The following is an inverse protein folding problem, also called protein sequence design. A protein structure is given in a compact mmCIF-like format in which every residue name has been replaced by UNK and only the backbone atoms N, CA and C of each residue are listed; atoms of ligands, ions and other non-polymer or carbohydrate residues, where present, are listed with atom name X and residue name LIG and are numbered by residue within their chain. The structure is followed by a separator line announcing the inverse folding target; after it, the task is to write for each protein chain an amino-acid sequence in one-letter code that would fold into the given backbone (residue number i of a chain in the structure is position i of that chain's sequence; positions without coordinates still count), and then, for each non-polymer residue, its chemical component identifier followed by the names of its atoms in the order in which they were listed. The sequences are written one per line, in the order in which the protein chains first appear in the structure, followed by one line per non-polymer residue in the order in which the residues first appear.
data_IF_160157459306
#
_entry.id   IF_160157459306
#
_cell.length_a   1.000
_cell.length_b   1.000
_cell.length_c   1.000
_cell.angle_alpha   90.00
_cell.angle_beta   90.00
_cell.angle_gamma   90.00
#
_symmetry.space_group_name_H-M   'P 1'
#
loop_
_entity.id
_entity.type
_entity.pdbx_description
1 polymer ?
#
# COMPACT_ATOMS: atom_id res chain seq x y z
N UNK A 1 -7.95 -31.39 -47.14
CA UNK A 1 -8.56 -31.35 -45.86
C UNK A 1 -9.56 -32.15 -46.02
N UNK A 2 -9.98 -33.28 -45.11
CA UNK A 2 -11.68 -33.72 -45.41
C UNK A 2 -11.84 -33.07 -44.31
N UNK A 3 -12.96 -32.67 -44.40
CA UNK A 3 -14.65 -32.27 -43.74
C UNK A 3 -13.76 -32.64 -41.97
N UNK A 4 -13.60 -33.85 -41.91
CA UNK A 4 -13.95 -34.36 -40.23
C UNK A 4 -12.52 -33.50 -39.72
N UNK A 5 -11.19 -33.42 -40.35
CA UNK A 5 -10.19 -33.10 -40.12
C UNK A 5 -10.49 -31.13 -39.98
N UNK A 6 -11.64 -30.58 -40.86
CA UNK A 6 -11.62 -28.84 -40.26
C UNK A 6 -12.42 -29.40 -38.51
N UNK A 7 -13.53 -30.51 -38.78
CA UNK A 7 -14.40 -30.54 -38.05
C UNK A 7 -13.62 -30.78 -36.40
N UNK A 8 -12.32 -31.16 -36.40
CA UNK A 8 -12.04 -31.60 -34.89
C UNK A 8 -10.95 -29.76 -34.93
N UNK A 9 -10.72 -29.71 -35.69
CA UNK A 9 -9.66 -28.41 -35.69
C UNK A 9 -10.98 -27.11 -34.47
N UNK A 10 -12.26 -27.06 -35.26
CA UNK A 10 -12.99 -26.18 -34.49
C UNK A 10 -13.15 -26.61 -32.86
N UNK A 11 -13.54 -28.24 -32.86
CA UNK A 11 -14.00 -28.52 -31.50
C UNK A 11 -12.40 -27.76 -30.76
N UNK A 12 -11.20 -28.88 -31.07
CA UNK A 12 -10.07 -27.98 -30.29
C UNK A 12 -10.26 -26.55 -29.81
N UNK A 13 -9.82 -26.04 -30.98
CA UNK A 13 -10.28 -24.38 -30.64
C UNK A 13 -11.48 -23.72 -29.80
N UNK A 14 -12.30 -24.80 -30.22
CA UNK A 14 -13.43 -23.82 -29.05
C UNK A 14 -13.62 -24.93 -27.58
N UNK A 15 -12.36 -25.85 -27.07
CA UNK A 15 -12.47 -26.75 -26.18
C UNK A 15 -11.32 -25.90 -25.59
N UNK A 16 -10.30 -25.05 -26.23
CA UNK A 16 -9.44 -24.52 -25.78
C UNK A 16 -10.07 -22.93 -25.36
N UNK A 17 -10.45 -22.60 -26.24
CA UNK A 17 -11.57 -21.17 -25.82
C UNK A 17 -12.02 -20.74 -25.15
N UNK A 18 -13.04 -22.17 -24.35
CA UNK A 18 -13.73 -22.33 -23.44
C UNK A 18 -12.82 -22.19 -22.19
N UNK A 19 -12.16 -22.84 -22.04
CA UNK A 19 -11.11 -23.67 -20.90
C UNK A 19 -10.20 -22.51 -20.42
N UNK A 20 -9.36 -21.55 -21.38
CA UNK A 20 -8.84 -20.29 -21.05
C UNK A 20 -10.13 -19.15 -20.58
N UNK A 21 -11.11 -19.12 -20.86
CA UNK A 21 -12.15 -18.42 -21.00
C UNK A 21 -12.68 -18.72 -19.25
N UNK A 22 -12.46 -20.05 -18.70
CA UNK A 22 -13.21 -20.34 -17.49
C UNK A 22 -12.21 -19.99 -16.05
N UNK A 23 -10.79 -20.53 -16.82
CA UNK A 23 -9.68 -19.84 -16.01
C UNK A 23 -9.73 -18.42 -15.67
N UNK A 24 -9.99 -17.12 -16.63
CA UNK A 24 -9.86 -16.44 -16.12
C UNK A 24 -11.17 -16.34 -15.39
N UNK A 25 -12.31 -16.44 -15.64
CA UNK A 25 -13.43 -16.50 -14.67
C UNK A 25 -13.25 -16.48 -13.37
N UNK A 26 -12.53 -17.92 -13.70
CA UNK A 26 -12.42 -18.19 -11.80
C UNK A 26 -11.07 -17.17 -10.97
N UNK A 27 -10.32 -16.89 -11.84
CA UNK A 27 -9.85 -15.89 -11.30
C UNK A 27 -10.12 -14.86 -10.89
N UNK A 28 -10.97 -14.05 -12.09
CA UNK A 28 -11.98 -12.91 -11.64
C UNK A 28 -13.34 -13.23 -10.36
N UNK A 29 -13.38 -14.18 -10.49
CA UNK A 29 -14.49 -15.03 -9.50
C UNK A 29 -13.95 -14.54 -7.54
N UNK A 30 -13.05 -15.25 -7.76
CA UNK A 30 -11.78 -15.57 -6.52
C UNK A 30 -10.94 -14.66 -5.77
N UNK A 31 -11.44 -13.35 -7.09
CA UNK A 31 -10.64 -11.79 -6.42
C UNK A 31 -11.61 -11.11 -6.14
N UNK A 32 -13.16 -11.12 -6.43
CA UNK A 32 -13.85 -10.49 -6.51
C UNK A 32 -14.65 -10.11 -4.83
N UNK A 33 -14.18 -11.07 -4.12
CA UNK A 33 -14.18 -11.16 -2.20
C UNK A 33 -13.57 -12.19 -1.94
N UNK A 34 -12.23 -12.05 -1.39
CA UNK A 34 -11.19 -12.46 -0.93
C UNK A 34 -11.79 -12.88 0.58
N UNK A 35 -11.83 -14.97 0.79
CA UNK A 35 -12.16 -15.03 2.58
C UNK A 35 -10.76 -14.39 3.07
N UNK A 36 -11.22 -14.58 4.54
CA UNK A 36 -10.06 -14.52 5.55
C UNK A 36 -8.72 -15.09 5.18
N UNK A 37 -8.72 -16.50 5.10
CA UNK A 37 -8.03 -17.07 5.01
C UNK A 37 -6.82 -17.15 3.48
N UNK A 38 -7.56 -16.78 2.39
CA UNK A 38 -6.82 -16.18 1.10
C UNK A 38 -6.09 -14.55 1.84
N UNK A 39 -6.93 -13.78 2.31
CA UNK A 39 -6.21 -12.44 2.81
C UNK A 39 -5.03 -13.00 3.64
N UNK A 40 -5.33 -13.88 4.81
CA UNK A 40 -3.89 -14.12 5.73
C UNK A 40 -2.55 -14.65 4.48
N UNK A 41 -2.94 -15.43 3.46
CA UNK A 41 -2.41 -16.21 2.84
C UNK A 41 -1.73 -15.57 2.13
N UNK A 42 -1.85 -14.14 1.44
CA UNK A 42 -1.57 -12.65 0.75
C UNK A 42 -0.64 -12.00 1.44
N UNK A 43 -0.84 -12.05 2.91
CA UNK A 43 -0.15 -11.20 3.68
C UNK A 43 1.02 -12.15 4.27
N UNK A 44 0.85 -13.49 3.81
CA UNK A 44 2.20 -13.97 4.30
C UNK A 44 3.08 -13.98 2.74
N UNK A 45 2.59 -14.02 1.49
CA UNK A 45 3.86 -13.87 0.27
C UNK A 45 3.86 -12.52 0.43
N UNK A 46 3.43 -11.32 1.10
CA UNK A 46 4.12 -9.70 0.96
C UNK A 46 4.70 -10.07 1.67
N UNK A 47 4.55 -10.36 2.78
CA UNK A 47 5.84 -10.02 3.97
C UNK A 47 7.71 -11.39 3.56
N UNK A 48 6.92 -11.85 2.62
CA UNK A 48 7.92 -13.12 1.97
C UNK A 48 8.77 -12.32 0.95
N UNK A 49 7.79 -11.19 -0.01
CA UNK A 49 8.22 -10.54 -0.95
C UNK A 49 8.76 -9.12 -0.59
N UNK A 50 8.71 -9.17 0.83
CA UNK A 50 9.88 -7.89 1.62
C UNK A 50 10.94 -8.18 2.48
N UNK A 51 10.94 -9.63 2.96
CA UNK A 51 11.95 -10.33 3.90
C UNK A 51 13.22 -10.28 3.13
N UNK A 52 13.58 -9.86 1.86
CA UNK A 52 15.15 -10.05 1.03
C UNK A 52 15.66 -8.74 1.69
N UNK A 53 14.82 -7.42 2.26
CA UNK A 53 15.30 -5.96 1.93
C UNK A 53 15.26 -5.76 3.77
N UNK A 54 14.35 -6.78 4.50
CA UNK A 54 14.73 -5.99 6.23
C UNK A 54 16.38 -6.12 6.58
N UNK A 55 17.07 -6.69 5.96
CA UNK A 55 18.52 -6.35 6.75
C UNK A 55 19.22 -5.13 6.50
N UNK A 56 18.42 -4.67 5.36
CA UNK A 56 19.22 -3.11 4.55
C UNK A 56 18.82 -2.14 5.25
N UNK A 57 17.42 -2.44 5.50
CA UNK A 57 16.16 -0.94 6.05
C UNK A 57 17.00 -0.46 7.41
N UNK A 58 16.98 1.04 6.98
CA UNK A 58 17.43 1.82 8.33
C UNK A 58 16.72 2.25 9.30
N UNK A 59 16.50 1.95 10.77
CA UNK A 59 15.70 2.78 11.29
C UNK A 59 15.25 4.12 11.32
N UNK A 60 14.30 4.53 11.42
CA UNK A 60 13.38 5.75 10.81
C UNK A 60 13.68 6.37 12.03
N UNK A 61 14.81 7.86 12.06
CA UNK A 61 15.07 8.38 13.01
C UNK A 61 14.32 9.66 12.39
N UNK A 62 13.87 10.89 13.67
CA UNK A 62 13.76 12.22 12.95
C UNK A 62 14.36 12.41 11.61
N UNK A 63 16.02 12.43 11.61
CA UNK A 63 16.68 13.21 10.67
C UNK A 63 16.39 11.97 9.11
N UNK A 64 16.07 11.36 9.56
CA UNK A 64 15.84 9.81 8.33
C UNK A 64 14.09 10.63 7.87
N UNK A 65 13.25 10.86 8.76
CA UNK A 65 12.05 11.67 8.60
C UNK A 65 12.22 13.00 7.54
N UNK A 66 13.27 13.63 8.08
CA UNK A 66 13.36 14.89 6.92
C UNK A 66 14.33 14.65 5.73
N UNK A 67 14.76 13.37 5.93
CA UNK A 67 15.46 13.44 4.30
C UNK A 67 14.48 12.08 3.61
N UNK A 68 13.53 11.35 4.00
CA UNK A 68 12.41 10.64 3.31
C UNK A 68 12.33 11.32 2.15
N UNK A 69 12.43 10.51 0.85
CA UNK A 69 12.18 10.67 -0.42
C UNK A 69 10.75 9.88 -1.22
N UNK A 70 10.24 10.63 -1.68
CA UNK A 70 8.87 10.02 -2.57
C UNK A 70 9.65 8.60 -3.82
N UNK A 71 10.65 9.31 -3.98
CA UNK A 71 11.41 8.25 -4.89
C UNK A 71 11.50 6.79 -4.16
N UNK A 72 11.83 5.73 -5.16
CA UNK A 72 11.69 4.28 -4.50
C UNK A 72 12.65 3.58 -5.62
N UNK A 73 13.37 2.49 -5.22
CA UNK A 73 14.20 1.79 -5.30
C UNK A 73 13.38 0.41 -6.10
N UNK A 74 13.61 -0.44 -6.73
CA UNK A 74 12.91 -1.66 -7.29
C UNK A 74 11.94 -1.75 -7.03
N UNK A 75 11.02 -0.45 -7.87
CA UNK A 75 9.54 -0.10 -7.71
C UNK A 75 9.28 -1.30 -9.08
N UNK A 76 8.12 -2.00 -8.80
CA UNK A 76 7.31 -2.76 -9.38
C UNK A 76 5.73 -2.39 -9.57
N UNK A 77 5.24 -1.95 -10.72
CA UNK A 77 3.82 -1.91 -10.84
C UNK A 77 3.50 -3.01 -11.80
N UNK A 78 2.55 -3.90 -11.62
CA UNK A 78 1.81 -4.29 -13.05
C UNK A 78 0.04 -4.38 -12.32
N UNK A 79 -0.33 -3.86 -13.54
CA UNK A 79 -1.90 -3.47 -14.07
C UNK A 79 -2.54 -4.70 -14.73
N UNK A 80 -3.26 -5.86 -14.21
CA UNK A 80 -3.47 -6.78 -14.73
C UNK A 80 -4.86 -7.45 -14.74
N UNK A 81 -5.28 -8.64 -14.21
CA UNK A 81 -6.55 -8.79 -13.53
C UNK A 81 -6.74 -8.33 -12.45
N UNK A 82 -5.31 -8.09 -11.49
CA UNK A 82 -4.99 -7.62 -10.31
C UNK A 82 -4.25 -6.31 -10.28
N UNK A 83 -4.10 -5.18 -9.36
CA UNK A 83 -2.88 -4.08 -9.92
C UNK A 83 -1.92 -4.56 -8.14
N UNK A 84 -1.02 -5.34 -8.76
CA UNK A 84 -0.44 -5.29 -7.50
C UNK A 84 1.23 -4.43 -7.96
N UNK A 85 1.69 -3.41 -6.38
CA UNK A 85 2.57 -3.13 -6.59
C UNK A 85 3.86 -3.47 -5.59
N UNK A 86 4.91 -2.61 -5.27
CA UNK A 86 6.01 -3.28 -4.59
C UNK A 86 7.14 -2.53 -5.10
N UNK A 87 7.79 -1.78 -3.78
CA UNK A 87 9.24 -1.43 -3.86
C UNK A 87 9.56 -0.60 -2.73
N UNK A 88 10.45 0.21 -2.33
CA UNK A 88 10.98 1.02 -1.01
C UNK A 88 11.11 2.32 -1.32
N UNK A 89 10.90 2.53 -0.22
CA UNK A 89 11.17 4.30 -0.19
C UNK A 89 12.24 4.10 0.49
N UNK A 90 13.20 5.57 -0.25
CA UNK A 90 14.73 5.74 0.38
C UNK A 90 14.84 7.17 1.09
N UNK A 91 15.85 7.21 1.66
CA UNK A 91 15.99 8.91 2.03
C UNK A 91 16.37 9.36 0.40
N UNK A 92 16.66 11.01 0.45
CA UNK A 92 17.35 11.70 -0.73
C UNK A 92 18.83 10.96 -0.66
N UNK A 93 19.23 10.16 0.53
CA UNK A 93 20.85 9.54 -0.03
C UNK A 93 20.58 7.95 -0.18
N UNK A 94 19.69 7.71 -0.87
CA UNK A 94 19.31 6.54 -1.29
C UNK A 94 19.41 5.25 0.23
N UNK A 95 18.94 5.47 1.17
CA UNK A 95 19.09 4.72 2.20
C UNK A 95 17.44 4.43 2.24
N UNK A 96 17.46 2.57 2.38
CA UNK A 96 16.40 2.21 2.19
C UNK A 96 15.54 2.30 3.79
N UNK A 97 14.49 3.14 3.57
CA UNK A 97 13.66 3.23 4.62
C UNK A 97 12.59 2.24 5.01
N UNK A 98 11.59 2.11 3.58
CA UNK A 98 10.45 1.53 3.76
C UNK A 98 10.20 0.44 3.30
N UNK A 99 9.76 -0.75 3.36
CA UNK A 99 9.78 -1.51 2.10
C UNK A 99 8.27 -1.45 2.39
N UNK A 100 7.60 -2.07 0.84
CA UNK A 100 6.28 -2.58 1.05
C UNK A 100 5.96 -3.47 -0.23
N UNK A 101 4.53 -4.02 0.20
CA UNK A 101 3.69 -4.71 -1.06
C UNK A 101 2.24 -4.34 -1.37
N UNK A 102 1.91 -3.99 -2.26
CA UNK A 102 0.50 -3.74 -2.38
C UNK A 102 -0.35 -4.93 -3.66
N UNK A 103 -1.47 -4.98 -3.25
CA UNK A 103 -2.45 -5.77 -4.08
C UNK A 103 -3.81 -5.18 -3.72
N UNK A 104 -3.90 -4.64 -4.81
CA UNK A 104 -5.82 -4.44 -5.32
C UNK A 104 -6.60 -5.80 -5.88
N UNK A 105 -7.45 -5.86 -5.08
CA UNK A 105 -8.90 -6.89 -5.89
C UNK A 105 -9.30 -6.73 -6.84
N UNK A 106 -9.63 -7.65 -7.44
CA UNK A 106 -10.61 -7.03 -8.93
C UNK A 106 -12.19 -6.76 -7.48
N UNK A 107 -12.97 -5.85 -8.22
CA UNK A 107 -13.75 -5.25 -7.92
C UNK A 107 -13.52 -4.01 -7.12
N UNK A 108 -14.59 -4.00 -6.12
CA UNK A 108 -15.08 -2.06 -5.44
C UNK A 108 -14.14 -2.68 -3.76
N UNK A 109 -12.81 -1.84 -4.59
CA UNK A 109 -12.48 -0.87 -3.44
C UNK A 109 -11.49 -1.56 -2.48
N UNK A 110 -11.45 -3.55 -2.62
CA UNK A 110 -10.41 -4.13 -1.78
C UNK A 110 -9.29 -3.87 -2.16
N UNK A 111 -8.06 -3.84 -1.23
CA UNK A 111 -6.75 -4.02 -1.58
C UNK A 111 -6.31 -4.35 0.00
N UNK A 112 -4.99 -5.11 -0.71
CA UNK A 112 -4.11 -5.11 0.98
C UNK A 112 -3.21 -3.95 0.49
N UNK A 113 -2.33 -3.26 1.81
CA UNK A 113 -0.95 -3.14 2.15
C UNK A 113 0.05 -3.56 3.37
N UNK A 114 0.91 -4.00 2.59
CA UNK A 114 1.64 -4.86 3.55
C UNK A 114 2.94 -3.81 3.72
N UNK A 115 3.67 -3.07 4.47
CA UNK A 115 4.94 -2.29 4.88
C UNK A 115 5.93 -2.28 5.78
N UNK A 116 6.82 -2.37 5.66
CA UNK A 116 8.25 -2.90 6.78
C UNK A 116 9.26 -1.68 6.99
N UNK A 117 9.64 -1.25 7.90
CA UNK A 117 10.42 -0.52 8.56
C UNK A 117 11.38 -1.35 9.20
N UNK A 118 12.82 -0.53 9.80
CA UNK A 118 13.42 -1.67 10.36
C UNK A 118 12.50 -2.26 11.46
N UNK A 119 11.74 -1.01 12.39
CA UNK A 119 11.51 -1.36 13.82
C UNK A 119 9.88 -1.78 13.41
N UNK A 120 8.91 -1.80 12.72
CA UNK A 120 7.50 -2.11 12.74
C UNK A 120 7.07 -2.66 11.27
N UNK A 121 5.90 -3.80 11.44
CA UNK A 121 5.48 -4.37 10.60
C UNK A 121 3.93 -3.60 10.67
N UNK A 122 3.74 -2.98 9.47
CA UNK A 122 2.29 -2.28 9.05
C UNK A 122 1.62 -3.69 8.08
N UNK A 123 0.30 -3.59 8.53
CA UNK A 123 -1.16 -3.99 7.55
C UNK A 123 -1.87 -3.53 7.35
N UNK A 124 -2.12 -3.16 6.16
CA UNK A 124 -3.34 -2.40 5.73
C UNK A 124 -4.79 -3.00 5.12
N UNK A 125 -5.67 -3.31 5.45
CA UNK A 125 -6.87 -4.22 5.37
C UNK A 125 -7.57 -3.02 4.81
N UNK A 126 -7.42 -2.84 3.00
CA UNK A 126 -8.29 -1.69 2.95
C UNK A 126 -9.67 -2.09 2.72
N UNK A 127 -10.81 -1.61 2.68
CA UNK A 127 -11.92 -1.95 2.23
C UNK A 127 -12.46 -0.37 2.01
N UNK A 128 -14.07 -0.31 1.39
CA UNK A 128 -14.63 0.35 0.39
C UNK A 128 -14.87 1.50 1.24
N UNK A 129 -14.91 1.57 2.58
CA UNK A 129 -15.51 2.79 3.39
C UNK A 129 -13.99 2.72 4.86
N UNK A 130 -13.29 1.57 5.25
CA UNK A 130 -12.78 1.94 5.78
C UNK A 130 -11.45 0.91 5.95
N UNK A 131 -10.34 1.51 6.41
CA UNK A 131 -9.10 0.29 6.21
C UNK A 131 -8.59 0.46 7.93
N UNK A 132 -8.40 -0.75 8.08
CA UNK A 132 -8.32 -1.62 9.22
C UNK A 132 -6.74 -1.65 9.41
N UNK A 133 -6.23 -1.27 10.25
CA UNK A 133 -4.73 -1.07 10.42
C UNK A 133 -4.04 -1.94 11.40
N UNK A 134 -2.86 -2.66 11.11
CA UNK A 134 -2.16 -3.76 12.17
C UNK A 134 -1.19 -3.09 12.08
N UNK A 135 -0.42 -3.00 13.11
CA UNK A 135 1.30 -2.68 13.20
C UNK A 135 1.43 -3.74 13.84
N UNK A 136 2.96 -4.75 13.92
CA UNK A 136 3.34 -5.65 14.46
C UNK A 136 2.64 -7.14 15.06
N UNK A 137 1.30 -7.02 14.02
CA UNK A 137 0.31 -8.16 13.87
C UNK A 137 -0.74 -7.74 14.82
N UNK A 138 -0.95 -6.84 15.84
CA UNK A 138 -1.78 -6.22 16.75
C UNK A 138 -2.83 -5.33 16.07
N UNK A 139 -3.84 -4.91 16.42
CA UNK A 139 -5.05 -4.39 15.48
C UNK A 139 -4.46 -2.49 16.63
N UNK A 140 -4.58 -1.62 15.41
CA UNK A 140 -3.78 -0.36 15.92
C UNK A 140 -4.98 0.79 15.90
N UNK A 141 -5.65 0.23 14.58
CA UNK A 141 -6.77 1.44 14.24
C UNK A 141 -7.51 1.24 13.12
N UNK A 142 -8.32 2.12 12.53
CA UNK A 142 -9.23 1.85 11.78
C UNK A 142 -9.29 3.47 11.08
N UNK A 143 -9.12 3.58 9.78
CA UNK A 143 -8.74 4.65 8.98
C UNK A 143 -10.09 5.01 8.40
N UNK A 144 -11.07 6.05 8.45
CA UNK A 144 -11.95 6.38 7.94
C UNK A 144 -12.18 7.93 7.33
N UNK A 145 -12.24 8.13 5.85
CA UNK A 145 -11.81 9.18 5.42
C UNK A 145 -10.85 10.20 5.96
N UNK A 146 -9.86 10.07 5.65
CA UNK A 146 -8.24 10.41 5.86
C UNK A 146 -7.98 10.58 7.33
N UNK A 147 -9.18 9.83 8.38
CA UNK A 147 -9.04 9.63 9.22
C UNK A 147 -8.54 8.67 10.25
N UNK A 148 -7.35 8.84 11.24
CA UNK A 148 -7.17 7.39 12.00
C UNK A 148 -7.39 7.39 13.18
N UNK A 149 -8.74 6.56 13.47
CA UNK A 149 -9.39 6.29 14.94
C UNK A 149 -8.55 5.34 15.51
N UNK A 150 -8.37 5.11 16.85
CA UNK A 150 -7.71 3.73 17.47
C UNK A 150 -8.77 2.34 17.72
N UNK A 151 -10.37 3.26 17.83
CA UNK A 151 -11.31 2.18 17.44
C UNK A 151 -12.19 2.08 16.51
N UNK A 152 -12.65 1.22 16.19
CA UNK A 152 -13.34 0.82 15.10
C UNK A 152 -14.84 1.57 15.04
N UNK A 153 -15.09 2.41 15.95
CA UNK A 153 -16.38 2.79 16.00
C UNK A 153 -15.68 4.44 16.09
N UNK A 154 -14.63 4.76 15.99
CA UNK A 154 -14.31 6.45 15.12
C UNK A 154 -14.41 7.24 16.59
N UNK A 155 -13.94 7.00 17.77
CA UNK A 155 -14.53 7.63 19.02
C UNK A 155 -12.93 8.30 19.79
N UNK A 156 -12.13 7.71 19.44
CA UNK A 156 -10.49 8.29 19.51
C UNK A 156 -9.76 8.56 18.31
N UNK A 157 -9.87 9.94 18.05
CA UNK A 157 -9.38 10.43 16.66
C UNK A 157 -7.47 10.27 17.19
N UNK A 158 -6.42 9.40 16.09
CA UNK A 158 -4.94 9.59 16.65
C UNK A 158 -4.79 10.68 15.57
N UNK A 159 -4.80 10.96 14.57
CA UNK A 159 -4.24 11.77 13.77
C UNK A 159 -5.06 11.50 12.70
N UNK A 160 -4.82 12.61 11.37
CA UNK A 160 -5.43 12.85 10.00
C UNK A 160 -4.63 13.35 8.85
N UNK A 161 -4.75 13.22 7.76
CA UNK A 161 -4.53 13.49 6.76
C UNK A 161 -5.50 15.06 5.73
N UNK A 162 -4.98 16.09 6.23
CA UNK A 162 -6.05 17.15 5.77
C UNK A 162 -5.74 17.79 4.27
N UNK A 163 -6.96 17.47 3.60
CA UNK A 163 -7.09 18.08 2.05
C UNK A 163 -6.62 19.26 1.94
N UNK A 164 -5.76 20.21 2.55
CA UNK A 164 -5.51 21.55 2.63
C UNK A 164 -4.89 21.79 0.64
N UNK A 165 -6.11 22.66 -0.02
CA UNK A 165 -5.50 22.63 -1.43
C UNK A 165 -4.13 23.28 -1.77
N UNK A 166 -3.15 23.35 -1.28
CA UNK A 166 -2.00 23.81 -1.86
C UNK A 166 -0.87 22.92 -1.49
N UNK A 167 -0.91 21.62 -2.74
CA UNK A 167 0.04 20.57 -2.92
C UNK A 167 0.57 20.25 -2.19
N UNK A 168 -0.06 20.06 -0.88
CA UNK A 168 0.68 19.38 0.73
C UNK A 168 -0.12 19.38 1.35
N UNK A 169 -0.40 17.84 1.95
CA UNK A 169 -1.12 17.13 2.54
C UNK A 169 -0.35 17.24 3.68
N UNK A 170 -1.24 18.52 4.72
CA UNK A 170 -0.68 18.26 6.58
C UNK A 170 -1.34 16.94 6.88
N UNK A 171 -0.14 16.35 7.82
CA UNK A 171 -0.40 15.15 8.27
C UNK A 171 -0.51 15.66 10.45
N UNK A 172 -1.64 15.48 10.46
CA UNK A 172 -2.17 15.98 12.18
C UNK A 172 -1.67 14.80 12.87
N UNK A 173 -1.22 15.18 13.93
CA UNK A 173 -1.39 14.19 14.97
C UNK A 173 -1.36 14.15 16.14
N UNK A 174 -2.99 13.93 17.00
CA UNK A 174 -3.64 14.38 18.28
C UNK A 174 -4.59 15.72 17.39
N UNK A 175 -3.80 17.39 18.22
CA UNK A 175 -3.70 18.41 18.12
C UNK A 175 -3.00 19.32 17.07
N UNK A 176 -2.11 18.62 17.37
CA UNK A 176 -1.21 19.46 15.77
C UNK A 176 -0.58 18.89 14.72
N UNK A 177 -0.16 19.73 14.05
CA UNK A 177 0.71 19.45 12.67
C UNK A 177 2.05 18.92 12.95
N UNK A 178 2.29 17.69 12.17
CA UNK A 178 3.20 17.00 12.67
C UNK A 178 3.92 16.85 11.44
N UNK A 179 3.65 17.28 10.51
CA UNK A 179 4.28 17.20 9.03
C UNK A 179 3.43 17.72 7.70
N UNK A 180 3.98 17.63 6.77
CA UNK A 180 3.16 18.00 5.40
C UNK A 180 3.86 17.26 4.19
N UNK A 181 2.65 15.97 3.73
CA UNK A 181 3.39 15.00 2.57
C UNK A 181 2.70 15.64 1.64
N UNK A 182 4.24 16.08 0.79
CA UNK A 182 4.62 16.60 -0.49
C UNK A 182 4.02 15.85 -2.01
N UNK A 183 3.25 16.31 -2.50
CA UNK A 183 2.45 16.05 -3.45
C UNK A 183 3.49 15.53 -4.81
N UNK A 184 3.44 14.59 -5.04
CA UNK A 184 4.68 13.48 -5.99
C UNK A 184 4.38 14.67 -7.52
N UNK A 185 3.03 15.20 -7.80
CA UNK A 185 2.59 15.49 -9.18
C UNK A 185 3.06 16.92 -9.08
N UNK A 186 3.28 17.58 -8.16
CA UNK A 186 4.08 19.17 -8.09
C UNK A 186 5.16 19.40 -7.80
N UNK A 187 6.26 18.48 -7.11
CA UNK A 187 7.18 18.12 -6.95
C UNK A 187 7.87 18.29 -8.51
N UNK A 188 8.62 19.18 -8.40
CA UNK A 188 9.80 18.94 -9.98
C UNK A 188 11.19 19.01 -9.52
N UNK A 189 11.47 18.06 -8.86
CA UNK A 189 12.93 17.51 -8.16
C UNK A 189 13.13 16.00 -8.68
N UNK A 190 14.57 16.00 -9.08
CA UNK A 190 15.02 14.96 -9.16
C UNK A 190 15.03 13.55 -7.76
N UNK A 191 14.80 14.70 -6.53
CA UNK A 191 14.65 13.73 -5.45
C UNK A 191 13.80 14.44 -4.56
N UNK A 192 12.78 14.57 -4.87
CA UNK A 192 12.15 15.44 -4.02
C UNK A 192 11.97 14.57 -2.24
N UNK A 193 12.30 15.33 -1.45
CA UNK A 193 11.69 14.92 -0.04
C UNK A 193 10.05 14.39 -0.45
N UNK A 194 9.82 13.75 0.83
CA UNK A 194 8.26 13.17 1.08
C UNK A 194 7.77 14.25 1.91
N UNK A 195 8.64 14.49 3.05
CA UNK A 195 7.99 15.63 4.31
C UNK A 195 8.59 16.60 4.24
N UNK A 196 7.50 17.91 4.52
CA UNK A 196 7.92 19.01 4.91
C UNK A 196 7.59 19.24 6.39
N UNK A 197 7.98 20.32 6.80
CA UNK A 197 7.59 20.91 8.77
C UNK A 197 7.52 19.59 9.16
N UNK A 198 8.39 18.86 9.49
CA UNK A 198 8.75 17.69 10.22
C UNK A 198 8.50 18.06 11.64
N UNK A 199 8.01 17.59 12.38
CA UNK A 199 7.89 18.25 13.90
C UNK A 199 9.27 17.83 14.40
N UNK A 200 10.09 18.36 15.38
CA UNK A 200 11.05 18.50 16.27
C UNK A 200 11.06 17.20 17.11
N UNK A 201 9.92 16.99 17.69
CA UNK A 201 9.93 15.59 18.38
C UNK A 201 8.95 15.18 18.17
N UNK A 202 8.62 13.25 18.01
CA UNK A 202 7.68 12.40 18.17
C UNK A 202 7.65 11.30 19.14
N UNK A 203 6.73 11.54 19.79
CA UNK A 203 6.64 10.36 20.88
C UNK A 203 6.38 8.77 19.87
N UNK A 204 6.88 7.43 20.83
CA UNK A 204 6.12 6.39 19.91
C UNK A 204 4.92 6.37 19.07
N UNK A 205 3.93 6.68 19.66
CA UNK A 205 2.73 6.81 19.41
C UNK A 205 1.89 7.99 18.11
N UNK A 206 2.42 9.14 18.81
CA UNK A 206 2.68 9.74 17.58
C UNK A 206 3.47 9.38 16.18
N UNK A 207 4.76 9.10 16.32
CA UNK A 207 5.23 8.24 15.32
C UNK A 207 4.68 7.40 14.21
N UNK A 208 4.24 6.17 15.28
CA UNK A 208 3.16 5.27 14.63
C UNK A 208 2.56 5.96 13.86
N UNK A 209 1.20 6.59 14.51
CA UNK A 209 0.49 7.40 13.61
C UNK A 209 0.24 8.20 12.39
N UNK A 210 1.57 8.76 12.80
CA UNK A 210 2.61 9.67 11.20
C UNK A 210 2.30 8.66 10.49
N UNK A 211 3.45 7.62 10.21
CA UNK A 211 3.57 6.39 9.85
C UNK A 211 2.84 5.86 9.22
N UNK A 212 1.64 5.38 9.77
CA UNK A 212 0.70 5.05 9.32
C UNK A 212 -0.24 5.35 8.08
N UNK A 213 -0.47 6.90 8.41
CA UNK A 213 -1.52 7.65 7.60
C UNK A 213 0.19 8.23 6.21
N UNK A 214 1.21 8.19 6.40
CA UNK A 214 2.06 8.68 5.59
C UNK A 214 1.61 7.67 4.82
N UNK A 215 2.91 6.20 4.69
CA UNK A 215 2.50 5.39 4.24
C UNK A 215 1.55 4.67 3.55
N UNK A 216 -0.05 4.76 3.91
CA UNK A 216 -1.46 4.70 3.03
C UNK A 216 -1.16 5.42 1.96
N UNK A 217 -0.72 6.62 2.30
CA UNK A 217 -1.14 8.17 1.03
C UNK A 217 -0.14 8.04 -0.02
N UNK A 218 1.16 7.67 0.69
CA UNK A 218 2.20 7.50 -0.45
C UNK A 218 1.85 6.55 -0.97
N UNK A 219 1.47 5.18 -0.77
CA UNK A 219 1.77 4.06 -1.69
C UNK A 219 -0.07 4.26 -2.55
N UNK A 220 -0.91 4.70 -1.77
CA UNK A 220 -2.00 4.84 -2.40
C UNK A 220 -2.12 5.98 -4.18
N UNK A 221 -1.58 6.96 -4.11
CA UNK A 221 -1.10 8.04 -4.49
C UNK A 221 0.02 7.46 -5.92
N UNK A 222 0.44 6.20 -5.59
CA UNK A 222 1.69 5.95 -7.03
C UNK A 222 0.62 5.26 -7.39
N UNK A 223 -0.44 4.24 -6.68
CA UNK A 223 -1.19 2.57 -7.74
C UNK A 223 -2.12 3.43 -8.54
N UNK A 224 -2.91 4.16 -7.91
CA UNK A 224 -4.33 5.14 -8.39
C UNK A 224 -4.19 5.43 -9.43
#
# INVERSE_FOLDING_TARGET
MTPAVILWIFVVLGAGLAFTSFSILKKVFLNFNPAESAIQEDIRKMRLAVEPYLNKLVPIDKKELELFSLNQVQQMLKKSITTTASGIFTSIYQEPLLAYSYKKYVGKGKALLFARTAEHEFVFNIGKKNTVVAINKMYYGTIIDHKLYRDEKGKQLLGMVSESGNNMLPILVGNRQVAALLDPEVVKSPQPRAFQFVAASLDDEEEKAFLTLAILEMVQRMVD
#
